data_IF_509029843407
#
_entry.id   IF_509029843407
#
_cell.length_a   1.000
_cell.length_b   1.000
_cell.length_c   1.000
_cell.angle_alpha   90.00
_cell.angle_beta   90.00
_cell.angle_gamma   90.00
#
_symmetry.space_group_name_H-M   'P 1'
#
loop_
_entity.id
_entity.type
_entity.pdbx_description
1 polymer ?
#
# COMPACT_ATOMS: atom_id res chain seq x y z
N UNK A 1 -18.82 -25.72 -18.23
CA UNK A 1 -18.08 -24.50 -17.84
C UNK A 1 -18.63 -23.49 -17.31
N UNK A 2 -20.14 -23.82 -17.26
CA UNK A 2 -20.96 -23.10 -16.11
C UNK A 2 -20.79 -23.55 -14.72
N UNK A 3 -20.89 -24.76 -14.44
CA UNK A 3 -20.83 -25.21 -13.38
C UNK A 3 -19.49 -24.38 -12.10
N UNK A 4 -18.22 -24.78 -12.92
CA UNK A 4 -16.81 -24.37 -12.54
C UNK A 4 -16.82 -22.85 -12.17
N UNK A 5 -17.52 -21.73 -12.91
CA UNK A 5 -17.92 -20.31 -12.57
C UNK A 5 -18.32 -20.00 -11.67
N UNK A 6 -19.80 -21.26 -11.25
CA UNK A 6 -20.68 -20.84 -10.27
C UNK A 6 -19.60 -21.61 -8.98
N UNK A 7 -19.48 -22.45 -9.28
CA UNK A 7 -18.20 -22.96 -7.77
C UNK A 7 -17.50 -22.43 -7.74
N UNK A 8 -17.08 -21.56 -8.19
CA UNK A 8 -16.07 -20.02 -7.89
C UNK A 8 -16.46 -19.25 -7.24
N UNK A 9 -17.53 -18.04 -7.88
CA UNK A 9 -18.16 -17.56 -7.35
C UNK A 9 -18.71 -18.15 -5.71
N UNK A 10 -19.41 -18.66 -5.66
CA UNK A 10 -20.15 -19.52 -4.15
C UNK A 10 -18.71 -19.55 -3.08
N UNK A 11 -17.03 -19.99 -3.70
CA UNK A 11 -15.99 -20.30 -2.85
C UNK A 11 -15.68 -18.51 -2.50
N UNK A 12 -15.76 -17.79 -3.45
CA UNK A 12 -15.61 -16.39 -3.53
C UNK A 12 -16.43 -16.12 -2.41
N UNK A 13 -18.09 -16.32 -2.26
CA UNK A 13 -18.74 -15.93 -1.34
C UNK A 13 -19.27 -16.19 -0.05
N UNK A 14 -18.51 -17.36 -0.11
CA UNK A 14 -18.51 -18.14 1.56
C UNK A 14 -17.06 -17.40 2.29
N UNK A 15 -16.10 -17.19 1.21
CA UNK A 15 -14.83 -17.23 2.59
C UNK A 15 -15.02 -15.22 2.41
N UNK A 16 -15.31 -14.79 1.52
CA UNK A 16 -16.11 -13.24 2.09
C UNK A 16 -16.97 -13.33 3.27
N UNK A 17 -17.86 -13.84 3.17
CA UNK A 17 -19.01 -14.29 4.36
C UNK A 17 -18.20 -14.54 5.84
N UNK A 18 -17.45 -15.56 5.64
CA UNK A 18 -16.76 -16.32 6.78
C UNK A 18 -15.47 -14.75 7.27
N UNK A 19 -15.16 -14.64 6.72
CA UNK A 19 -14.03 -13.52 6.74
C UNK A 19 -14.96 -12.19 7.28
N UNK A 20 -15.17 -11.63 6.71
CA UNK A 20 -16.70 -10.95 7.42
C UNK A 20 -17.29 -11.34 8.86
N UNK A 21 -17.95 -12.23 8.95
CA UNK A 21 -18.36 -13.03 10.50
C UNK A 21 -17.39 -13.44 11.72
N UNK A 22 -16.17 -13.68 11.11
CA UNK A 22 -15.24 -13.37 12.02
C UNK A 22 -14.18 -12.50 12.06
N UNK A 23 -14.77 -11.39 11.87
CA UNK A 23 -14.51 -10.01 12.75
C UNK A 23 -15.41 -9.58 13.43
N UNK A 24 -16.12 -9.98 13.93
CA UNK A 24 -17.54 -9.55 14.62
C UNK A 24 -16.92 -10.60 16.33
N UNK A 25 -16.11 -11.66 15.95
CA UNK A 25 -16.82 -12.40 16.85
C UNK A 25 -14.90 -12.81 17.28
N UNK A 26 -13.90 -11.95 17.39
CA UNK A 26 -13.39 -11.85 17.98
C UNK A 26 -13.00 -11.52 19.11
N UNK A 27 -13.42 -11.51 20.67
CA UNK A 27 -13.80 -10.35 21.66
C UNK A 27 -12.47 -10.05 22.59
N UNK A 28 -11.35 -10.00 22.06
CA UNK A 28 -9.95 -10.01 22.29
C UNK A 28 -9.46 -9.08 21.07
N UNK A 29 -9.58 -8.87 20.28
CA UNK A 29 -9.12 -7.74 18.99
C UNK A 29 -9.17 -6.81 18.90
N UNK A 30 -8.54 -6.38 20.08
CA UNK A 30 -8.00 -4.36 20.27
C UNK A 30 -6.95 -4.59 19.05
N UNK A 31 -7.24 -3.35 17.95
CA UNK A 31 -6.25 -2.49 17.26
C UNK A 31 -5.95 -2.29 16.34
N UNK A 32 -6.03 -1.29 15.76
CA UNK A 32 -6.10 -1.21 13.87
C UNK A 32 -4.73 -0.92 12.85
N UNK A 33 -4.94 -1.85 12.59
CA UNK A 33 -3.69 -1.91 11.39
C UNK A 33 -3.91 -1.56 10.11
N UNK A 34 -5.12 -1.70 9.43
CA UNK A 34 -5.39 -1.18 8.38
C UNK A 34 -4.73 0.41 8.11
N UNK A 35 -5.62 0.88 8.83
CA UNK A 35 -5.44 2.89 7.95
C UNK A 35 -3.90 2.69 8.01
N UNK A 36 -3.03 2.20 8.53
CA UNK A 36 -1.81 2.80 8.57
C UNK A 36 -0.86 1.86 7.47
N UNK A 37 -1.06 0.72 7.03
CA UNK A 37 -1.21 0.45 5.85
C UNK A 37 -1.25 1.32 5.23
N UNK A 38 -2.66 1.67 4.46
CA UNK A 38 -3.24 2.34 3.71
C UNK A 38 -2.55 3.67 3.50
N UNK A 39 -2.23 4.42 4.79
CA UNK A 39 -1.36 5.22 4.84
C UNK A 39 -0.05 5.58 4.27
N UNK A 40 0.46 3.78 4.83
CA UNK A 40 2.06 4.12 4.34
C UNK A 40 1.89 4.05 2.54
N UNK A 41 1.06 3.65 2.20
CA UNK A 41 0.94 3.05 0.90
C UNK A 41 0.77 4.58 0.15
N UNK A 42 -0.30 5.46 0.54
CA UNK A 42 -0.31 6.88 -0.25
C UNK A 42 0.79 7.28 -0.03
N UNK A 43 1.60 7.72 1.06
CA UNK A 43 2.88 8.38 1.13
C UNK A 43 4.03 7.90 0.61
N UNK A 44 3.90 6.85 0.31
CA UNK A 44 4.86 5.97 -0.67
C UNK A 44 4.45 6.45 -2.17
N UNK A 45 3.40 6.50 -2.57
CA UNK A 45 2.97 6.95 -4.27
C UNK A 45 3.39 8.27 -4.32
N UNK A 46 2.78 9.26 -3.09
CA UNK A 46 3.02 10.67 -2.95
C UNK A 46 4.79 10.94 -3.18
N UNK A 47 5.47 10.47 -2.44
CA UNK A 47 7.12 10.10 -2.65
C UNK A 47 7.79 10.22 -3.89
N UNK A 48 6.63 8.80 -4.61
CA UNK A 48 7.40 8.42 -5.79
C UNK A 48 6.91 9.56 -6.72
N UNK A 49 5.81 10.49 -6.81
CA UNK A 49 5.40 11.32 -7.89
C UNK A 49 6.48 12.34 -7.79
N UNK A 50 6.55 12.75 -6.59
CA UNK A 50 7.88 13.93 -6.03
C UNK A 50 8.76 13.37 -6.76
N UNK A 51 9.48 12.53 -6.54
CA UNK A 51 11.02 12.28 -7.27
C UNK A 51 10.83 12.64 -9.28
N UNK A 52 9.52 12.13 -9.53
CA UNK A 52 9.14 11.97 -10.86
C UNK A 52 8.89 13.24 -11.52
N UNK A 53 7.93 14.10 -10.92
CA UNK A 53 8.44 15.48 -10.45
C UNK A 53 9.90 16.25 -10.78
N UNK A 54 10.63 16.56 -9.71
CA UNK A 54 12.09 16.58 -10.03
C UNK A 54 12.68 16.22 -10.75
N UNK A 55 12.52 14.93 -11.12
CA UNK A 55 13.12 14.87 -13.00
C UNK A 55 12.84 15.38 -14.08
N UNK A 56 11.84 15.34 -13.68
CA UNK A 56 10.70 16.20 -15.18
C UNK A 56 11.72 17.67 -15.11
N UNK A 57 11.13 18.45 -13.46
CA UNK A 57 11.97 19.47 -13.62
C UNK A 57 13.44 19.96 -14.07
N UNK A 58 14.16 18.40 -13.89
CA UNK A 58 15.53 19.00 -13.65
C UNK A 58 16.21 19.27 -12.59
N UNK A 59 15.54 19.01 -11.52
CA UNK A 59 16.23 19.58 -10.27
C UNK A 59 16.98 18.20 -9.51
N UNK A 60 16.87 17.10 -10.00
CA UNK A 60 17.53 16.19 -10.02
C UNK A 60 18.18 15.31 -10.76
N UNK A 61 19.16 14.73 -10.67
CA UNK A 61 20.10 13.88 -12.41
C UNK A 61 19.49 12.61 -12.14
N UNK A 62 20.06 11.82 -12.95
CA UNK A 62 19.58 10.62 -13.29
C UNK A 62 20.49 9.07 -11.93
N UNK A 63 21.62 9.91 -11.58
CA UNK A 63 22.00 9.07 -10.66
C UNK A 63 21.14 9.57 -9.35
N UNK A 64 20.64 10.62 -8.86
CA UNK A 64 20.64 11.23 -7.49
C UNK A 64 18.72 10.38 -7.34
N UNK A 65 18.26 10.30 -8.75
CA UNK A 65 16.61 9.38 -8.93
C UNK A 65 16.93 8.10 -8.79
N UNK A 66 17.65 7.50 -9.30
CA UNK A 66 17.88 5.90 -8.90
C UNK A 66 18.32 5.14 -7.63
N UNK A 67 18.93 6.11 -6.79
CA UNK A 67 19.50 6.19 -5.28
C UNK A 67 18.47 6.53 -4.55
N UNK A 68 17.54 7.53 -4.76
CA UNK A 68 16.37 7.95 -4.11
C UNK A 68 14.87 6.66 -4.69
N UNK A 69 14.95 6.53 -5.45
CA UNK A 69 14.19 5.23 -5.68
C UNK A 69 14.64 3.98 -5.11
N UNK A 70 15.52 3.66 -5.17
CA UNK A 70 16.28 2.35 -3.87
C UNK A 70 15.89 2.41 -2.70
N UNK A 71 16.30 3.66 -2.36
CA UNK A 71 15.70 3.69 -1.32
C UNK A 71 14.20 3.59 -0.60
N UNK A 72 13.48 4.17 -1.43
CA UNK A 72 12.24 3.91 -1.38
C UNK A 72 11.47 2.49 -2.16
N UNK A 73 12.34 1.75 -2.41
CA UNK A 73 12.42 0.26 -2.25
C UNK A 73 12.14 -0.31 -1.29
N UNK A 74 13.81 0.25 -0.47
CA UNK A 74 13.72 -0.79 0.59
C UNK A 74 13.15 -0.23 1.52
N UNK A 75 11.96 0.58 1.90
CA UNK A 75 10.98 0.90 2.81
C UNK A 75 11.66 1.97 3.62
N UNK A 76 12.66 3.43 3.40
CA UNK A 76 13.36 3.91 4.13
C UNK A 76 12.38 5.00 3.28
N UNK A 77 11.32 5.49 3.63
CA UNK A 77 10.61 6.70 3.17
C UNK A 77 11.93 8.23 3.37
N UNK A 78 12.25 8.85 2.57
CA UNK A 78 12.47 10.22 2.54
C UNK A 78 11.76 11.02 3.78
N UNK A 79 12.67 10.83 5.00
CA UNK A 79 12.48 12.01 6.19
C UNK A 79 12.18 13.22 5.27
N UNK A 80 10.76 13.73 4.87
CA UNK A 80 10.79 14.73 4.68
C UNK A 80 10.82 15.94 5.85
N UNK A 81 11.79 16.67 5.26
CA UNK A 81 12.62 17.05 6.10
C UNK A 81 11.46 18.62 7.53
N UNK A 82 12.04 18.25 8.74
CA UNK A 82 11.26 18.31 9.66
C UNK A 82 11.62 20.39 9.16
N UNK A 83 10.67 20.96 8.78
CA UNK A 83 10.94 22.20 8.59
C UNK A 83 10.53 22.82 9.97
N UNK A 84 11.45 23.42 11.03
CA UNK A 84 11.55 24.00 11.90
C UNK A 84 10.78 25.27 11.69
#
# INVERSE_FOLDING_TARGET
MITAAAVLQLLILVGALYDTGRLPASPGARRPMWPRLRRGRTALEAAERQLVEQRLRGLIDAAAYRERMRSLADGRLPRAGRRD
#
